data_IF_852226429988
#
_entry.id   IF_852226429988
#
_cell.length_a   1.000
_cell.length_b   1.000
_cell.length_c   1.000
_cell.angle_alpha   90.00
_cell.angle_beta   90.00
_cell.angle_gamma   90.00
#
_symmetry.space_group_name_H-M   'P 1'
#
loop_
_entity.id
_entity.type
_entity.pdbx_description
1 polymer ?
#
# COMPACT_ATOMS: atom_id res chain seq x y z
N UNK A 1 -14.82 -10.80 -17.51
CA UNK A 1 -14.45 -9.98 -16.97
C UNK A 1 -13.34 -9.73 -16.07
N UNK A 2 -12.37 -8.81 -16.16
CA UNK A 2 -11.30 -8.54 -15.40
C UNK A 2 -11.39 -7.58 -14.50
N UNK A 3 -10.84 -7.85 -13.35
CA UNK A 3 -10.88 -7.19 -12.14
C UNK A 3 -9.54 -6.01 -12.60
N UNK A 4 -9.77 -5.19 -12.23
CA UNK A 4 -9.16 -3.59 -12.13
C UNK A 4 -9.03 -3.02 -10.48
N UNK A 5 -7.82 -2.43 -10.69
CA UNK A 5 -7.00 -1.44 -9.39
C UNK A 5 -8.60 -0.71 -8.98
N UNK A 6 -8.85 -0.63 -7.97
CA UNK A 6 -9.87 0.14 -7.67
C UNK A 6 -9.11 1.70 -7.41
N UNK A 7 -9.71 3.01 -8.10
CA UNK A 7 -9.36 3.71 -8.32
C UNK A 7 -9.07 4.59 -6.62
N UNK A 8 -9.85 4.79 -6.10
CA UNK A 8 -9.61 5.43 -4.62
C UNK A 8 -8.92 4.48 -3.73
N UNK A 9 -8.55 3.37 -3.85
CA UNK A 9 -7.56 2.59 -3.13
C UNK A 9 -6.00 2.91 -3.73
N UNK A 10 -6.07 2.97 -4.71
CA UNK A 10 -4.73 4.02 -5.94
C UNK A 10 -4.25 5.07 -5.48
N UNK A 11 -5.40 6.22 -5.19
CA UNK A 11 -5.34 7.39 -5.26
C UNK A 11 -5.01 7.48 -3.55
N UNK A 12 -5.51 6.85 -2.70
CA UNK A 12 -5.08 6.92 -0.84
C UNK A 12 -3.87 6.20 -1.11
N UNK A 13 -3.76 5.43 -1.40
CA UNK A 13 -2.31 5.08 -1.66
C UNK A 13 -1.03 5.51 -2.00
N UNK A 14 -1.33 6.44 -3.27
CA UNK A 14 -0.43 7.31 -4.22
C UNK A 14 -0.17 8.82 -3.38
N UNK A 15 -1.38 9.24 -2.67
CA UNK A 15 -0.60 10.07 -1.73
C UNK A 15 -0.32 10.05 -1.03
N UNK A 16 -1.06 8.83 0.14
CA UNK A 16 -0.02 8.01 1.30
C UNK A 16 1.83 8.33 0.87
N UNK A 17 1.85 7.61 -0.18
CA UNK A 17 3.37 7.47 -0.41
C UNK A 17 4.10 8.67 -0.85
N UNK A 18 3.56 10.03 -1.83
CA UNK A 18 3.83 11.30 -2.09
C UNK A 18 3.73 11.85 -0.98
N UNK A 19 3.00 11.56 0.26
CA UNK A 19 2.84 12.81 2.05
C UNK A 19 4.35 12.24 2.54
N UNK A 20 4.37 11.03 2.69
CA UNK A 20 5.98 10.42 3.32
C UNK A 20 7.15 11.17 2.75
N UNK A 21 7.43 10.71 1.70
CA UNK A 21 8.11 11.17 0.74
C UNK A 21 8.61 12.85 0.72
N UNK A 22 7.59 14.13 0.76
CA UNK A 22 7.18 15.03 1.08
C UNK A 22 8.19 15.21 2.62
N UNK A 23 7.38 14.65 3.56
CA UNK A 23 7.94 14.75 4.32
C UNK A 23 9.10 14.28 5.14
N UNK A 24 9.81 13.22 4.46
CA UNK A 24 10.94 13.06 4.03
C UNK A 24 11.73 13.75 3.70
N UNK A 25 11.56 14.59 2.79
CA UNK A 25 12.53 15.59 1.82
C UNK A 25 12.16 17.20 3.07
N UNK A 26 11.24 17.17 3.69
CA UNK A 26 11.15 18.20 4.62
C UNK A 26 12.50 17.62 5.72
N UNK A 27 12.03 16.64 6.56
CA UNK A 27 13.23 16.30 7.37
C UNK A 27 14.30 15.99 7.02
N UNK A 28 14.86 15.71 5.66
CA UNK A 28 16.16 15.51 5.35
C UNK A 28 16.46 17.02 5.13
N UNK A 29 15.95 17.96 4.59
CA UNK A 29 16.14 19.49 4.44
C UNK A 29 16.85 20.30 5.57
N UNK A 30 15.68 19.67 6.84
CA UNK A 30 16.29 20.58 8.12
C UNK A 30 17.30 19.57 8.74
N UNK A 31 17.66 18.31 8.31
CA UNK A 31 18.53 17.41 9.47
C UNK A 31 20.12 18.13 8.88
N UNK A 32 20.16 18.30 6.94
CA UNK A 32 21.13 18.49 6.71
C UNK A 32 21.78 19.98 5.93
N UNK A 33 20.44 20.73 6.04
CA UNK A 33 21.10 22.02 5.52
C UNK A 33 20.77 23.11 6.78
N UNK A 34 19.06 23.47 7.26
CA UNK A 34 18.64 23.98 7.49
C UNK A 34 19.46 24.17 8.75
N UNK A 35 19.29 22.94 9.64
CA UNK A 35 19.65 23.00 11.23
C UNK A 35 21.28 22.73 11.68
N UNK A 36 22.11 22.37 10.56
CA UNK A 36 23.45 22.80 10.98
C UNK A 36 24.00 24.01 10.64
N UNK A 37 22.87 24.93 10.00
CA UNK A 37 23.68 25.81 9.86
C UNK A 37 23.18 27.23 10.83
N UNK A 38 22.02 26.95 11.39
CA UNK A 38 21.42 28.03 12.14
C UNK A 38 22.67 28.24 13.86
N UNK A 39 22.88 28.83 14.57
CA UNK A 39 23.66 29.21 15.74
C UNK A 39 23.11 28.29 16.85
N UNK A 40 24.07 28.24 17.63
CA UNK A 40 23.61 27.61 19.14
C UNK A 40 22.69 28.11 19.59
N UNK A 41 22.55 29.32 19.69
CA UNK A 41 21.65 30.27 20.62
C UNK A 41 20.16 30.31 19.63
N UNK A 42 19.40 29.77 19.28
CA UNK A 42 18.72 29.04 18.61
C UNK A 42 17.93 27.82 19.41
N UNK A 43 18.92 27.02 19.40
CA UNK A 43 18.63 25.95 20.12
C UNK A 43 18.64 25.89 21.31
N UNK A 44 19.65 26.84 22.46
CA UNK A 44 19.43 27.30 23.72
C UNK A 44 17.91 28.12 23.93
N UNK A 45 17.59 28.67 23.24
CA UNK A 45 16.25 29.36 23.77
C UNK A 45 15.30 28.41 23.48
N UNK A 46 14.90 27.29 23.10
CA UNK A 46 14.59 26.61 22.74
C UNK A 46 14.59 24.72 23.86
N UNK A 47 15.31 25.33 24.30
CA UNK A 47 15.79 24.13 25.62
C UNK A 47 16.21 23.11 24.79
N UNK A 48 16.67 23.01 23.78
CA UNK A 48 17.07 22.22 22.52
C UNK A 48 18.99 22.09 22.99
N UNK A 49 19.75 20.30 22.87
CA UNK A 49 20.69 20.22 22.03
C UNK A 49 21.48 20.38 20.75
N UNK A 50 21.75 21.34 20.08
CA UNK A 50 21.80 21.24 18.26
C UNK A 50 21.89 20.07 18.17
N UNK A 51 22.65 19.29 18.05
CA UNK A 51 23.52 17.88 17.67
C UNK A 51 22.01 16.86 18.00
N UNK A 52 21.62 16.56 18.88
CA UNK A 52 20.31 15.67 19.39
C UNK A 52 19.32 16.43 18.47
N UNK A 53 18.56 17.58 18.07
CA UNK A 53 18.02 18.52 16.92
C UNK A 53 18.06 18.17 15.43
N UNK A 54 19.53 17.73 15.54
CA UNK A 54 20.18 17.53 13.56
C UNK A 54 20.07 15.97 13.58
N UNK A 55 20.45 15.29 14.62
CA UNK A 55 20.18 13.90 14.54
C UNK A 55 18.76 13.21 14.20
N UNK A 56 17.41 13.98 15.20
CA UNK A 56 16.48 13.24 15.40
C UNK A 56 15.72 13.82 13.77
N UNK A 57 16.26 15.02 13.22
CA UNK A 57 15.46 15.45 12.12
C UNK A 57 15.67 14.02 11.09
N UNK A 58 17.05 14.06 11.06
CA UNK A 58 17.95 12.85 10.00
C UNK A 58 16.99 11.43 10.41
N UNK A 59 16.50 11.12 11.64
CA UNK A 59 16.07 9.80 12.08
C UNK A 59 14.76 9.58 11.33
N UNK A 60 13.90 11.07 11.68
CA UNK A 60 12.70 11.14 11.52
C UNK A 60 12.25 11.34 9.33
N UNK A 61 13.58 11.49 8.71
CA UNK A 61 13.35 11.31 7.34
C UNK A 61 13.94 10.04 6.78
N UNK A 62 14.67 9.47 7.33
CA UNK A 62 14.66 7.73 7.25
C UNK A 62 13.64 7.09 7.75
N UNK A 63 12.53 7.26 8.29
CA UNK A 63 11.36 6.70 8.64
C UNK A 63 10.07 7.27 8.12
N UNK A 64 10.41 8.24 7.53
CA UNK A 64 9.21 9.22 6.37
C UNK A 64 9.50 8.46 5.42
N UNK A 65 10.68 8.24 4.72
CA UNK A 65 10.97 7.49 3.42
C UNK A 65 10.93 6.07 3.89
N UNK A 66 10.76 5.34 4.55
CA UNK A 66 10.84 4.03 4.65
C UNK A 66 8.96 3.72 4.70
N UNK A 67 8.74 4.71 5.37
CA UNK A 67 6.80 4.36 5.29
C UNK A 67 6.82 5.04 3.76
N UNK A 68 7.26 5.46 2.95
CA UNK A 68 6.67 5.80 1.63
C UNK A 68 7.09 4.21 0.90
N UNK A 69 8.38 4.24 1.05
CA UNK A 69 8.66 2.65 -0.03
C UNK A 69 7.65 1.82 0.69
N UNK A 70 7.66 1.34 1.81
CA UNK A 70 6.53 0.55 2.23
C UNK A 70 5.08 0.43 1.49
N UNK A 71 4.58 1.89 1.42
CA UNK A 71 3.50 2.08 0.57
C UNK A 71 2.88 1.71 -0.60
N UNK A 72 4.67 2.29 -1.32
CA UNK A 72 4.62 1.74 -2.92
C UNK A 72 4.96 0.50 -2.80
N UNK A 73 5.49 -0.25 -1.89
CA UNK A 73 6.11 -1.81 -2.36
C UNK A 73 4.70 -2.23 -2.34
N UNK A 74 3.74 -2.09 -1.65
CA UNK A 74 2.16 -2.76 -1.57
C UNK A 74 1.44 -2.46 -2.45
N UNK A 75 1.78 -1.14 -2.80
CA UNK A 75 0.79 -0.87 -4.31
C UNK A 75 1.07 -1.70 -5.25
N UNK A 76 2.12 -1.57 -5.63
CA UNK A 76 2.86 -2.53 -6.59
C UNK A 76 2.76 -3.75 -6.80
N UNK A 77 2.41 -4.17 -5.73
CA UNK A 77 2.37 -5.52 -5.56
C UNK A 77 1.02 -5.68 -5.76
N UNK A 78 -0.43 -5.25 -5.33
CA UNK A 78 -1.65 -4.76 -5.33
C UNK A 78 -1.68 -5.09 -6.63
N UNK A 79 -0.93 -3.72 -7.82
CA UNK A 79 -1.21 -2.90 -8.77
C UNK A 79 -1.26 -4.52 -10.03
N UNK A 80 -0.05 -6.13 -9.37
CA UNK A 80 0.47 -6.83 -10.20
C UNK A 80 -0.91 -8.01 -10.25
N UNK A 81 -1.54 -7.82 -9.66
CA UNK A 81 -2.25 -9.09 -9.91
C UNK A 81 -3.05 -9.03 -11.12
N UNK A 82 -3.09 -10.02 -12.02
CA UNK A 82 -3.80 -9.98 -13.26
C UNK A 82 -4.89 -10.78 -12.68
N UNK A 83 -6.40 -10.95 -12.69
CA UNK A 83 -7.55 -11.81 -12.67
C UNK A 83 -8.52 -11.33 -13.42
N UNK A 84 -8.72 -12.18 -14.56
CA UNK A 84 -9.78 -12.38 -15.12
C UNK A 84 -10.99 -13.52 -15.15
N UNK A 85 -11.80 -13.57 -15.19
CA UNK A 85 -13.03 -14.26 -15.19
C UNK A 85 -14.21 -14.10 -16.36
N UNK A 86 -15.06 -15.80 -16.67
CA UNK A 86 -15.95 -15.97 -17.44
C UNK A 86 -17.08 -16.22 -16.82
N UNK A 87 -18.02 -16.90 -17.59
CA UNK A 87 -18.79 -17.84 -16.68
C UNK A 87 -18.69 -19.03 -16.51
N UNK A 88 -17.07 -19.44 -17.00
CA UNK A 88 -17.28 -21.05 -16.78
C UNK A 88 -15.62 -20.95 -16.40
N UNK A 89 -14.55 -20.12 -16.53
CA UNK A 89 -13.30 -20.20 -16.32
C UNK A 89 -12.73 -18.74 -15.50
N UNK A 90 -11.50 -18.62 -15.28
CA UNK A 90 -11.08 -17.58 -14.29
C UNK A 90 -9.23 -17.67 -14.96
N UNK A 91 -8.68 -16.53 -15.26
CA UNK A 91 -7.12 -16.45 -15.69
C UNK A 91 -6.65 -15.82 -14.31
N UNK A 92 -5.72 -16.32 -13.59
CA UNK A 92 -4.76 -15.80 -12.55
C UNK A 92 -3.24 -15.62 -13.46
N UNK A 93 -3.14 -14.36 -13.67
CA UNK A 93 -1.43 -14.49 -13.45
C UNK A 93 -1.02 -15.34 -15.48
N UNK A 94 -2.04 -15.26 -16.15
CA UNK A 94 -1.65 -16.10 -17.02
C UNK A 94 -1.83 -17.53 -17.64
N UNK A 95 -2.47 -17.98 -16.30
CA UNK A 95 -2.74 -19.37 -16.02
C UNK A 95 -4.35 -19.28 -15.97
N UNK A 96 -4.92 -20.03 -16.41
CA UNK A 96 -6.39 -20.01 -17.07
C UNK A 96 -6.97 -21.47 -16.63
N UNK A 97 -8.10 -21.40 -15.47
CA UNK A 97 -8.40 -22.73 -15.44
C UNK A 97 -10.15 -22.74 -15.16
N UNK A 98 -10.72 -23.79 -15.15
CA UNK A 98 -12.40 -24.02 -15.16
C UNK A 98 -12.74 -23.83 -14.12
N UNK A 99 -13.56 -22.86 -13.14
CA UNK A 99 -14.30 -22.29 -12.11
C UNK A 99 -14.81 -23.74 -11.61
N UNK A 100 -15.07 -24.72 -12.22
CA UNK A 100 -15.49 -26.10 -11.46
C UNK A 100 -14.04 -26.55 -10.84
N UNK A 101 -13.06 -26.20 -10.99
CA UNK A 101 -12.19 -27.05 -10.83
C UNK A 101 -11.24 -26.15 -9.54
N UNK A 102 -11.99 -24.88 -8.95
CA UNK A 102 -11.43 -24.88 -7.45
C UNK A 102 -12.06 -25.79 -6.26
N UNK A 103 -10.68 -25.98 -5.70
CA UNK A 103 -10.82 -26.91 -4.79
C UNK A 103 -11.01 -26.44 -3.23
N UNK A 104 -10.76 -24.84 -3.28
CA UNK A 104 -10.87 -24.09 -1.81
C UNK A 104 -11.29 -22.70 -1.86
N UNK A 105 -12.74 -22.74 -1.41
CA UNK A 105 -12.74 -20.99 -1.39
C UNK A 105 -12.76 -20.48 0.39
N UNK A 106 -12.04 -19.91 0.59
CA UNK A 106 -12.57 -19.22 2.13
C UNK A 106 -13.02 -17.73 1.77
N UNK A 107 -14.11 -18.03 2.51
CA UNK A 107 -14.62 -16.86 3.01
C UNK A 107 -14.53 -15.90 4.04
N UNK A 108 -14.03 -16.69 5.08
CA UNK A 108 -14.23 -16.51 6.92
C UNK A 108 -14.11 -14.82 7.15
N UNK A 109 -13.39 -14.14 6.07
CA UNK A 109 -13.09 -13.03 6.08
C UNK A 109 -14.26 -12.10 4.81
N UNK A 110 -15.01 -12.98 4.54
CA UNK A 110 -15.69 -11.78 3.69
C UNK A 110 -16.53 -10.85 3.74
N UNK A 111 -17.11 -11.09 4.74
CA UNK A 111 -18.53 -10.33 5.25
C UNK A 111 -18.00 -9.37 6.01
N UNK A 112 -16.68 -9.67 6.79
CA UNK A 112 -15.96 -8.57 7.75
C UNK A 112 -15.31 -7.49 7.23
N UNK A 113 -13.96 -7.53 6.16
CA UNK A 113 -13.11 -7.26 5.36
C UNK A 113 -13.30 -7.55 3.61
N UNK A 114 -14.49 -7.75 3.04
CA UNK A 114 -14.28 -7.82 1.31
C UNK A 114 -13.34 -8.73 1.19
N UNK A 115 -12.58 -9.90 2.12
CA UNK A 115 -10.87 -10.53 1.27
C UNK A 115 -12.10 -12.12 1.10
N UNK A 116 -11.42 -12.64 -0.04
CA UNK A 116 -12.20 -13.94 -0.54
C UNK A 116 -10.31 -14.45 -1.04
N UNK A 117 -10.87 -15.98 -0.16
CA UNK A 117 -9.32 -17.15 -0.67
C UNK A 117 -9.89 -18.01 -1.89
N UNK A 118 -9.31 -17.78 -3.24
CA UNK A 118 -9.59 -18.59 -4.06
C UNK A 118 -7.99 -19.67 -4.29
N UNK A 119 -8.55 -21.13 -3.67
CA UNK A 119 -6.84 -22.19 -4.25
C UNK A 119 -5.78 -21.02 -3.67
N UNK A 120 -5.99 -20.42 -2.60
CA UNK A 120 -4.51 -19.99 -2.11
C UNK A 120 -4.49 -18.24 -2.33
N UNK A 121 -5.32 -17.54 -3.42
CA UNK A 121 -5.12 -16.55 -4.28
C UNK A 121 -6.24 -15.59 -3.35
N UNK A 122 -5.30 -14.67 -2.76
CA UNK A 122 -6.20 -13.38 -2.10
C UNK A 122 -6.85 -12.78 -2.84
N UNK A 123 -7.91 -12.30 -2.98
CA UNK A 123 -8.77 -11.36 -3.76
C UNK A 123 -9.31 -10.37 -2.74
N UNK A 124 -9.40 -8.78 -2.55
CA UNK A 124 -9.34 -8.02 -2.30
C UNK A 124 -10.36 -7.07 -2.73
N UNK A 125 -11.76 -6.71 -2.30
CA UNK A 125 -12.45 -6.41 -2.98
C UNK A 125 -12.45 -4.92 -2.98
N UNK A 126 -11.70 -4.05 -1.59
CA UNK A 126 -11.67 -2.90 -1.68
C UNK A 126 -9.84 -2.32 -2.59
N UNK A 127 -9.23 -3.54 -3.01
CA UNK A 127 -8.08 -3.91 -3.80
C UNK A 127 -8.42 -3.38 -5.26
N UNK A 128 -9.40 -4.45 -5.64
CA UNK A 128 -10.34 -4.60 -6.89
C UNK A 128 -11.46 -4.60 -6.95
N UNK A 129 -11.72 -3.79 -7.71
CA UNK A 129 -13.38 -3.56 -8.63
C UNK A 129 -13.52 -4.80 -9.56
N UNK A 130 -14.80 -5.89 -9.23
CA UNK A 130 -14.84 -6.96 -9.94
C UNK A 130 -14.83 -8.27 -8.96
N UNK A 131 -14.34 -8.27 -7.76
CA UNK A 131 -14.38 -9.08 -6.67
C UNK A 131 -15.85 -9.89 -6.40
N UNK A 132 -16.47 -8.46 -5.91
CA UNK A 132 -17.87 -9.20 -5.56
C UNK A 132 -18.76 -9.99 -6.76
N UNK A 133 -18.40 -9.92 -7.86
CA UNK A 133 -19.00 -10.39 -9.12
C UNK A 133 -18.41 -11.66 -8.79
N UNK A 134 -17.44 -11.62 -9.13
CA UNK A 134 -16.55 -13.08 -8.97
C UNK A 134 -16.89 -14.30 -7.84
N UNK A 135 -17.55 -13.37 -6.59
CA UNK A 135 -18.13 -14.17 -5.73
C UNK A 135 -19.32 -14.83 -5.50
N UNK A 136 -20.35 -14.03 -6.20
CA UNK A 136 -21.31 -14.11 -6.32
C UNK A 136 -21.71 -15.14 -7.75
N UNK A 137 -20.11 -15.72 -8.36
CA UNK A 137 -20.24 -16.75 -9.42
C UNK A 137 -20.02 -18.09 -8.74
N UNK A 138 -19.51 -18.12 -7.50
CA UNK A 138 -18.89 -19.07 -7.23
C UNK A 138 -20.11 -19.97 -6.04
N UNK A 139 -20.90 -18.92 -6.32
CA UNK A 139 -21.84 -19.86 -5.12
C UNK A 139 -23.25 -20.20 -5.84
N UNK A 140 -23.19 -20.26 -7.45
CA UNK A 140 -23.65 -20.71 -8.37
C UNK A 140 -23.23 -22.32 -8.48
#
# INVERSE_FOLDING_TARGET
MKLTLNREYLKRHLFAALLFAGLGGWFGWDGYVRYPSLDEAYFTERHLVKETAVERQRQFMLLAFLASLVVAVDLWKVSRLAFEFDESAFTCNGVTRPIDSIASVDRSQWEKKGILRVDGIKLDAWHHVGVREFEKRLKK
#
